data_IF_905506166332
#
_entry.id   IF_905506166332
#
_cell.length_a   1.000
_cell.length_b   1.000
_cell.length_c   1.000
_cell.angle_alpha   90.00
_cell.angle_beta   90.00
_cell.angle_gamma   90.00
#
_symmetry.space_group_name_H-M   'P 1'
#
loop_
_entity.id
_entity.type
_entity.pdbx_description
1 polymer ?
#
# COMPACT_ATOMS: atom_id res chain seq x y z
N UNK A 1 -8.30 -13.46 -21.65
CA UNK A 1 -8.88 -12.67 -22.19
C UNK A 1 -8.68 -11.46 -21.49
N UNK A 2 -8.11 -10.57 -22.51
CA UNK A 2 -7.46 -9.31 -21.77
C UNK A 2 -8.58 -7.92 -21.74
N UNK A 3 -9.14 -7.76 -20.60
CA UNK A 3 -10.12 -7.49 -20.17
C UNK A 3 -9.94 -5.49 -20.24
N UNK A 4 -9.18 -4.63 -21.45
CA UNK A 4 -9.07 -3.50 -21.80
C UNK A 4 -10.28 -2.80 -21.43
N UNK A 5 -9.58 -2.06 -20.07
CA UNK A 5 -10.48 -0.83 -19.41
C UNK A 5 -9.79 0.20 -20.33
N UNK A 6 -11.08 0.85 -20.80
CA UNK A 6 -11.05 1.84 -21.96
C UNK A 6 -10.24 2.94 -21.24
N UNK A 7 -9.43 3.58 -22.40
CA UNK A 7 -8.01 4.82 -21.83
C UNK A 7 -9.19 6.07 -22.44
N UNK A 8 -9.20 6.94 -21.49
CA UNK A 8 -9.43 7.99 -21.82
C UNK A 8 -9.33 9.09 -20.40
N UNK A 9 -8.50 10.09 -20.91
CA UNK A 9 -8.75 10.94 -19.42
C UNK A 9 -7.92 11.23 -18.04
N UNK A 10 -7.46 9.71 -18.42
CA UNK A 10 -6.35 9.61 -17.30
C UNK A 10 -4.62 9.86 -17.13
N UNK A 11 -4.45 11.33 -17.17
CA UNK A 11 -3.08 11.97 -16.43
C UNK A 11 -3.14 11.03 -14.53
N UNK A 12 -2.18 9.94 -14.22
CA UNK A 12 -2.12 9.35 -13.12
C UNK A 12 -2.24 10.61 -12.10
N UNK A 13 -1.92 11.65 -12.48
CA UNK A 13 -2.25 12.57 -11.42
C UNK A 13 -3.60 12.97 -10.97
N UNK A 14 -4.53 12.76 -11.39
CA UNK A 14 -6.02 12.98 -11.51
C UNK A 14 -6.44 11.91 -10.75
N UNK A 15 -6.28 10.39 -11.00
CA UNK A 15 -6.71 9.11 -10.50
C UNK A 15 -6.08 8.49 -9.00
N UNK A 16 -5.11 9.38 -8.51
CA UNK A 16 -4.47 8.86 -7.23
C UNK A 16 -5.89 8.16 -6.45
N UNK A 17 -6.47 9.08 -5.83
CA UNK A 17 -7.91 8.63 -5.23
C UNK A 17 -8.44 7.74 -5.72
N UNK A 18 -8.82 7.19 -6.80
CA UNK A 18 -9.92 6.39 -7.32
C UNK A 18 -8.91 5.01 -7.93
N UNK A 19 -8.10 4.61 -7.72
CA UNK A 19 -7.07 3.45 -7.47
C UNK A 19 -6.65 3.13 -6.47
N UNK A 20 -6.33 4.16 -5.11
CA UNK A 20 -6.40 3.56 -3.82
C UNK A 20 -7.81 2.91 -3.65
N UNK A 21 -9.30 3.93 -3.34
CA UNK A 21 -10.40 3.77 -3.19
C UNK A 21 -10.58 1.93 -3.63
N UNK A 22 -10.64 1.81 -5.45
CA UNK A 22 -10.57 0.84 -6.09
C UNK A 22 -9.70 -0.55 -5.40
N UNK A 23 -8.48 -0.35 -5.07
CA UNK A 23 -7.76 -1.42 -3.97
C UNK A 23 -7.87 -1.44 -2.91
N UNK A 24 -8.38 -0.48 -1.93
CA UNK A 24 -9.00 -0.75 -0.64
C UNK A 24 -10.15 -1.52 -0.53
N UNK A 25 -10.94 -0.95 -1.57
CA UNK A 25 -12.14 -2.17 -1.73
C UNK A 25 -11.93 -3.41 -1.81
N UNK A 26 -10.80 -3.80 -2.50
CA UNK A 26 -10.59 -5.14 -2.63
C UNK A 26 -9.72 -5.77 -1.49
N UNK A 27 -9.13 -5.00 -0.46
CA UNK A 27 -8.47 -5.33 0.08
C UNK A 27 -9.17 -5.61 1.44
N UNK A 28 -9.88 -4.71 1.92
CA UNK A 28 -10.90 -4.46 3.02
C UNK A 28 -12.06 -5.56 2.53
N UNK A 29 -12.39 -6.34 1.63
CA UNK A 29 -13.31 -6.86 0.98
C UNK A 29 -14.50 -6.21 1.26
N UNK A 30 -14.37 -4.81 0.75
CA UNK A 30 -15.86 -4.01 1.00
C UNK A 30 -16.78 -4.74 0.03
N UNK A 31 -18.11 -4.72 0.58
CA UNK A 31 -19.30 -5.43 -0.21
C UNK A 31 -19.45 -3.89 -0.89
N UNK A 32 -19.02 -4.24 -2.05
CA UNK A 32 -19.96 -3.12 -3.18
C UNK A 32 -21.16 -3.27 -3.56
N UNK A 33 -22.08 -2.01 -3.75
CA UNK A 33 -23.27 -2.08 -4.51
C UNK A 33 -23.22 -3.03 -6.21
N UNK A 34 -24.52 -3.66 -5.85
CA UNK A 34 -24.51 -4.24 -7.34
C UNK A 34 -25.28 -3.06 -8.52
N UNK A 35 -24.35 -2.92 -9.52
CA UNK A 35 -24.09 -2.29 -10.93
C UNK A 35 -24.82 -3.09 -11.47
N UNK A 36 -26.21 -2.38 -12.29
CA UNK A 36 -26.94 -2.98 -13.61
C UNK A 36 -26.84 -2.05 -14.43
N UNK A 37 -26.99 -2.29 -15.79
CA UNK A 37 -27.56 -0.81 -16.81
C UNK A 37 -28.36 -1.24 -17.86
N UNK A 38 -28.81 -0.89 -18.42
CA UNK A 38 -29.99 -1.15 -19.79
C UNK A 38 -29.70 0.04 -20.56
N UNK A 39 -29.87 -0.35 -22.10
CA UNK A 39 -29.75 0.40 -23.55
C UNK A 39 -31.00 0.57 -24.08
N UNK A 40 -31.48 1.55 -24.40
CA UNK A 40 -32.68 1.24 -25.13
C UNK A 40 -31.96 2.17 -26.83
N UNK A 41 -32.25 1.96 -28.03
CA UNK A 41 -32.13 2.77 -29.06
C UNK A 41 -33.44 2.50 -30.27
N UNK A 42 -34.48 4.06 -30.21
CA UNK A 42 -35.12 4.33 -31.14
C UNK A 42 -34.02 5.04 -32.43
N UNK A 43 -35.21 5.21 -33.54
CA UNK A 43 -35.18 6.20 -34.80
C UNK A 43 -34.55 7.59 -34.05
N UNK A 44 -34.76 8.06 -33.02
CA UNK A 44 -34.44 9.58 -32.80
C UNK A 44 -33.72 9.97 -31.88
N UNK A 45 -33.17 8.44 -30.61
CA UNK A 45 -32.55 8.92 -29.49
C UNK A 45 -32.30 7.31 -29.29
N UNK A 46 -30.78 7.65 -28.51
CA UNK A 46 -30.38 6.01 -27.05
C UNK A 46 -30.67 6.96 -26.19
N UNK A 47 -31.26 5.74 -25.05
CA UNK A 47 -31.17 5.85 -23.52
C UNK A 47 -30.01 4.85 -23.12
N UNK A 48 -29.67 5.34 -21.93
CA UNK A 48 -28.88 4.62 -21.39
C UNK A 48 -29.53 4.69 -19.68
N UNK A 49 -29.39 4.03 -19.25
CA UNK A 49 -30.10 4.02 -17.73
C UNK A 49 -29.01 2.78 -16.66
N UNK A 50 -28.54 3.39 -15.94
CA UNK A 50 -27.43 2.62 -14.68
C UNK A 50 -28.61 2.85 -13.24
N UNK A 51 -28.44 1.61 -12.97
CA UNK A 51 -29.50 0.85 -11.91
C UNK A 51 -27.85 0.37 -10.90
N UNK A 52 -27.94 0.84 -9.85
CA UNK A 52 -27.29 0.96 -8.59
C UNK A 52 -28.00 0.35 -7.50
N UNK A 53 -27.88 -0.88 -7.23
CA UNK A 53 -28.81 -1.36 -6.14
C UNK A 53 -27.29 -1.42 -4.85
N UNK A 54 -28.11 -1.04 -3.78
CA UNK A 54 -27.12 -0.67 -2.25
C UNK A 54 -28.02 -1.42 -0.75
N UNK A 55 -27.31 -2.35 -0.32
CA UNK A 55 -27.54 -2.24 1.37
C UNK A 55 -27.00 -1.80 2.33
N UNK A 56 -27.74 -2.12 3.50
CA UNK A 56 -27.11 -1.27 4.86
C UNK A 56 -25.59 -2.47 4.55
N UNK A 57 -24.89 -1.25 4.96
CA UNK A 57 -23.14 -1.41 5.26
C UNK A 57 -22.56 -1.24 3.97
N UNK A 58 -23.24 -0.96 2.76
CA UNK A 58 -22.41 -0.70 1.35
C UNK A 58 -22.69 0.92 1.17
N UNK A 59 -21.38 1.30 0.61
CA UNK A 59 -21.74 2.66 0.21
C UNK A 59 -22.68 3.24 -0.75
N UNK A 60 -23.09 4.28 -0.16
CA UNK A 60 -23.70 4.81 -1.48
C UNK A 60 -23.52 5.71 -2.17
N UNK A 61 -24.19 5.84 -3.53
CA UNK A 61 -23.86 6.94 -4.41
C UNK A 61 -23.55 8.34 -4.06
N UNK A 62 -22.71 9.31 -4.02
CA UNK A 62 -22.63 10.93 -3.23
C UNK A 62 -22.57 11.69 -4.73
N UNK A 63 -22.54 10.79 -5.66
CA UNK A 63 -22.59 11.64 -7.28
C UNK A 63 -22.86 11.06 -8.46
N UNK A 64 -23.04 11.48 -9.40
CA UNK A 64 -23.12 10.73 -10.72
C UNK A 64 -22.88 11.94 -11.69
N UNK A 65 -22.25 11.50 -12.79
CA UNK A 65 -22.02 12.43 -13.73
C UNK A 65 -21.93 11.66 -15.36
N UNK A 66 -22.52 12.11 -16.34
CA UNK A 66 -22.33 11.63 -17.75
C UNK A 66 -20.82 12.39 -18.61
N UNK A 67 -20.55 11.21 -18.93
CA UNK A 67 -18.99 12.01 -20.04
C UNK A 67 -19.68 11.44 -20.91
N UNK A 68 -19.80 12.47 -21.85
CA UNK A 68 -20.18 12.25 -23.52
C UNK A 68 -18.97 12.73 -24.18
N UNK A 69 -18.53 11.79 -25.38
CA UNK A 69 -17.40 12.66 -26.67
C UNK A 69 -17.86 11.79 -27.85
N UNK A 70 -17.35 12.77 -28.82
CA UNK A 70 -17.61 12.35 -30.35
C UNK A 70 -16.42 12.43 -30.96
N UNK A 71 -16.19 11.27 -31.65
CA UNK A 71 -14.88 11.25 -32.70
C UNK A 71 -15.14 11.66 -33.66
N UNK A 72 -13.67 12.06 -33.90
CA UNK A 72 -13.28 12.95 -35.64
C UNK A 72 -13.87 12.83 -36.58
N UNK A 73 -14.53 11.21 -36.80
CA UNK A 73 -14.96 10.47 -38.01
C UNK A 73 -15.88 9.10 -37.67
N UNK A 74 -16.64 9.43 -38.54
CA UNK A 74 -17.64 8.04 -38.61
C UNK A 74 -16.73 6.26 -39.13
N UNK A 75 -15.34 6.82 -39.59
CA UNK A 75 -15.05 5.27 -40.19
C UNK A 75 -14.15 4.74 -39.20
N UNK A 76 -14.26 5.04 -37.71
CA UNK A 76 -13.27 4.32 -36.82
C UNK A 76 -13.73 4.81 -35.12
N UNK A 77 -14.40 3.64 -34.26
CA UNK A 77 -14.73 3.97 -33.38
C UNK A 77 -13.44 4.20 -32.59
N UNK A 78 -12.84 5.01 -32.20
CA UNK A 78 -11.35 5.33 -31.42
C UNK A 78 -11.26 6.61 -31.05
N UNK A 79 -11.98 6.29 -29.43
CA UNK A 79 -11.92 7.22 -28.52
C UNK A 79 -10.54 7.51 -28.02
N UNK A 80 -9.46 6.89 -28.09
CA UNK A 80 -8.09 7.00 -27.60
C UNK A 80 -7.43 8.21 -27.94
N UNK A 81 -7.09 9.02 -26.69
CA UNK A 81 -6.26 10.51 -27.07
C UNK A 81 -5.21 10.71 -27.82
N UNK A 82 -4.61 9.77 -27.56
CA UNK A 82 -3.81 9.26 -28.11
C UNK A 82 -3.18 7.79 -28.97
N UNK A 83 -2.46 7.63 -29.28
CA UNK A 83 -1.79 6.07 -29.59
C UNK A 83 -0.25 5.91 -30.60
N UNK A 84 0.69 5.12 -30.31
CA UNK A 84 1.92 5.25 -30.54
C UNK A 84 1.66 4.31 -31.51
N UNK A 85 1.93 5.25 -33.15
CA UNK A 85 2.22 4.57 -34.24
C UNK A 85 3.33 3.37 -33.51
N UNK A 86 3.18 2.09 -34.51
CA UNK A 86 3.61 0.86 -34.20
C UNK A 86 4.58 0.85 -35.10
N UNK A 87 5.07 1.84 -36.30
CA UNK A 87 5.87 1.87 -37.54
C UNK A 87 7.10 2.83 -36.76
N UNK A 88 6.58 4.10 -36.81
CA UNK A 88 7.87 4.88 -36.14
C UNK A 88 8.06 5.13 -34.76
N UNK A 89 7.20 4.75 -33.77
CA UNK A 89 7.25 4.58 -32.98
C UNK A 89 6.48 6.44 -32.24
N UNK A 90 6.48 7.45 -33.05
CA UNK A 90 5.94 8.64 -32.37
C UNK A 90 4.50 8.63 -32.34
N UNK A 91 4.35 9.30 -31.27
CA UNK A 91 2.90 9.47 -30.60
C UNK A 91 1.83 10.47 -31.40
N UNK A 92 0.72 9.80 -31.99
CA UNK A 92 -0.21 10.59 -32.54
C UNK A 92 -1.23 10.23 -31.72
N UNK A 93 -1.17 12.24 -31.83
CA UNK A 93 -2.37 12.51 -31.26
C UNK A 93 -4.02 11.90 -32.06
N UNK A 94 -4.78 12.08 -30.89
CA UNK A 94 -6.26 12.42 -31.21
C UNK A 94 -7.25 13.19 -30.98
N UNK A 95 -8.02 14.28 -30.89
CA UNK A 95 -8.01 15.22 -30.05
C UNK A 95 -9.29 15.00 -29.87
N UNK A 96 -9.81 14.06 -28.88
CA UNK A 96 -11.71 13.78 -28.82
C UNK A 96 -11.81 14.85 -27.38
N UNK A 97 -12.75 15.46 -27.18
CA UNK A 97 -13.06 16.17 -25.78
C UNK A 97 -14.25 15.61 -25.55
N UNK A 98 -13.97 15.55 -23.92
CA UNK A 98 -15.07 14.61 -23.25
C UNK A 98 -15.43 15.74 -22.47
N UNK A 99 -16.89 16.42 -22.88
CA UNK A 99 -17.66 16.90 -21.97
C UNK A 99 -18.42 15.98 -20.98
N UNK A 100 -18.63 16.88 -19.74
CA UNK A 100 -19.25 16.74 -18.51
C UNK A 100 -21.34 17.14 -18.99
N UNK A 101 -22.02 16.29 -18.81
CA UNK A 101 -23.00 16.06 -19.19
C UNK A 101 -23.98 15.92 -17.36
N UNK A 102 -25.21 16.85 -17.29
CA UNK A 102 -25.86 16.54 -16.44
C UNK A 102 -26.41 15.15 -16.55
N UNK A 103 -26.54 14.09 -15.30
CA UNK A 103 -27.30 12.62 -15.47
C UNK A 103 -28.45 13.12 -14.61
N UNK A 104 -29.80 12.22 -14.99
CA UNK A 104 -31.21 12.96 -14.62
C UNK A 104 -31.21 11.20 -13.55
N UNK A 105 -31.85 11.25 -12.88
CA UNK A 105 -31.89 10.47 -11.89
C UNK A 105 -33.73 10.00 -11.95
N UNK A 106 -34.02 9.20 -12.40
CA UNK A 106 -35.35 8.47 -12.64
C UNK A 106 -35.63 7.92 -12.16
N UNK A 107 -35.77 7.20 -11.21
CA UNK A 107 -36.33 6.99 -9.78
C UNK A 107 -35.01 6.53 -8.74
N UNK A 108 -35.14 6.71 -7.38
CA UNK A 108 -34.63 6.54 -6.18
C UNK A 108 -35.43 5.85 -5.10
N UNK A 109 -34.80 4.82 -3.95
CA UNK A 109 -35.39 4.44 -2.75
C UNK A 109 -34.77 3.91 -2.36
N UNK A 110 -34.82 3.70 -1.15
CA UNK A 110 -33.89 3.43 0.16
C UNK A 110 -32.53 2.88 -0.09
N UNK A 111 -32.97 1.63 -1.03
CA UNK A 111 -31.91 0.56 -1.84
C UNK A 111 -31.69 1.15 -2.93
N UNK A 112 -32.28 1.60 -4.06
CA UNK A 112 -31.38 1.53 -4.92
C UNK A 112 -31.80 2.96 -5.59
N UNK A 113 -31.02 3.80 -6.69
CA UNK A 113 -30.58 4.40 -7.72
C UNK A 113 -30.71 4.16 -8.98
N UNK A 114 -31.41 4.70 -9.82
CA UNK A 114 -31.94 4.43 -11.24
C UNK A 114 -31.34 6.32 -11.64
N UNK A 115 -30.14 6.19 -12.64
CA UNK A 115 -29.26 7.32 -13.20
C UNK A 115 -29.96 6.63 -15.00
N UNK A 116 -30.28 8.21 -15.21
CA UNK A 116 -30.25 7.94 -17.04
C UNK A 116 -29.60 9.23 -17.74
N UNK A 117 -29.58 9.03 -18.89
CA UNK A 117 -29.01 9.70 -19.63
C UNK A 117 -29.68 9.46 -21.12
N UNK A 118 -29.82 10.45 -22.01
CA UNK A 118 -30.82 10.06 -23.78
C UNK A 118 -29.56 11.19 -24.29
N UNK A 119 -29.31 10.49 -25.45
CA UNK A 119 -28.85 11.23 -26.28
C UNK A 119 -29.28 11.16 -27.72
N UNK A 120 -29.25 12.23 -28.68
CA UNK A 120 -29.95 12.18 -30.11
C UNK A 120 -28.67 10.88 -31.06
N UNK A 121 -29.79 9.98 -31.71
CA UNK A 121 -28.91 9.68 -32.65
C UNK A 121 -27.85 10.31 -33.43
N UNK A 122 -26.76 9.67 -33.08
CA UNK A 122 -25.66 10.11 -34.30
C UNK A 122 -25.86 9.68 -35.46
N UNK A 123 -25.49 11.25 -36.36
CA UNK A 123 -25.55 10.68 -37.36
C UNK A 123 -24.10 9.81 -37.93
N UNK A 124 -24.10 9.26 -39.28
CA UNK A 124 -23.14 8.54 -39.65
C UNK A 124 -21.59 8.83 -39.71
N UNK A 125 -21.66 10.63 -39.62
CA UNK A 125 -19.93 11.31 -39.66
C UNK A 125 -19.81 11.09 -38.73
N UNK A 126 -20.17 10.36 -37.56
CA UNK A 126 -19.58 10.42 -36.07
C UNK A 126 -19.72 8.86 -35.31
N UNK A 127 -19.09 8.76 -34.18
CA UNK A 127 -19.75 8.36 -32.93
C UNK A 127 -19.48 8.85 -31.86
N UNK A 128 -20.54 8.54 -30.58
CA UNK A 128 -20.94 8.88 -30.07
C UNK A 128 -20.17 7.62 -28.88
N UNK A 129 -19.71 8.65 -27.82
CA UNK A 129 -18.84 8.04 -26.75
C UNK A 129 -19.64 8.26 -25.36
N UNK A 130 -20.63 7.46 -24.32
CA UNK A 130 -21.09 8.10 -23.54
C UNK A 130 -20.76 6.56 -22.16
N UNK A 131 -20.55 7.58 -21.26
CA UNK A 131 -20.05 6.66 -19.93
C UNK A 131 -20.89 7.76 -18.84
N UNK A 132 -21.60 6.90 -17.66
CA UNK A 132 -21.84 7.51 -16.48
C UNK A 132 -21.22 6.68 -15.67
N UNK A 133 -20.62 7.73 -14.95
CA UNK A 133 -19.66 7.54 -13.84
C UNK A 133 -20.46 7.78 -12.65
N UNK A 134 -20.65 6.82 -11.27
CA UNK A 134 -20.86 6.78 -10.17
C UNK A 134 -20.15 7.12 -9.20
N UNK A 135 -20.20 8.06 -8.51
CA UNK A 135 -18.93 8.59 -7.25
C UNK A 135 -19.60 7.87 -6.11
N UNK A 136 -18.54 7.28 -4.79
CA UNK A 136 -18.82 6.76 -3.88
C UNK A 136 -17.91 7.21 -2.50
N UNK A 137 -18.18 7.00 -1.75
CA UNK A 137 -17.12 7.22 -0.64
C UNK A 137 -16.39 6.31 -0.29
N UNK A 138 -14.76 6.75 -0.32
CA UNK A 138 -13.80 5.65 -0.30
C UNK A 138 -13.77 5.04 1.32
N UNK A 139 -13.19 4.31 1.75
CA UNK A 139 -12.71 3.75 2.97
C UNK A 139 -11.17 5.18 3.80
N UNK A 140 -11.33 5.76 5.09
CA UNK A 140 -10.76 6.85 5.60
C UNK A 140 -9.67 6.19 6.24
N UNK A 141 -8.48 6.81 6.15
CA UNK A 141 -7.18 6.73 6.60
C UNK A 141 -6.19 6.04 6.48
N UNK A 142 -6.43 5.30 5.07
CA UNK A 142 -5.24 4.33 5.37
C UNK A 142 -4.23 5.18 3.84
N UNK A 143 -3.05 4.94 4.96
CA UNK A 143 -1.65 5.30 4.21
C UNK A 143 -1.09 4.32 3.01
N UNK A 144 -0.74 4.60 1.83
CA UNK A 144 -0.44 3.63 0.75
C UNK A 144 0.90 4.06 0.46
N UNK A 145 1.51 2.65 0.23
CA UNK A 145 3.09 2.96 -0.69
C UNK A 145 3.16 1.69 -1.61
N UNK A 146 2.80 2.68 -2.81
CA UNK A 146 3.44 1.49 -3.87
C UNK A 146 4.12 1.73 -4.84
N UNK A 147 4.82 0.85 -5.52
CA UNK A 147 6.15 0.87 -6.40
C UNK A 147 5.42 0.17 -7.31
N UNK A 148 5.04 0.30 -8.95
CA UNK A 148 4.49 0.04 -9.92
C UNK A 148 5.30 -1.32 -10.45
N UNK A 149 4.85 -2.18 -10.99
CA UNK A 149 5.93 -3.45 -10.96
C UNK A 149 6.85 -3.75 -12.05
N UNK A 150 6.87 -2.47 -12.74
CA UNK A 150 7.88 -2.58 -13.78
C UNK A 150 9.52 -1.82 -13.47
N UNK A 151 8.81 -1.00 -12.18
CA UNK A 151 9.92 -0.40 -11.29
C UNK A 151 10.45 -1.23 -9.91
N UNK A 152 9.77 -2.29 -9.55
CA UNK A 152 10.29 -3.02 -8.41
C UNK A 152 11.34 -3.66 -8.53
N UNK A 153 11.74 -3.79 -7.13
CA UNK A 153 13.32 -4.62 -7.24
C UNK A 153 14.28 -3.28 -7.75
N UNK A 154 14.36 -2.40 -8.26
CA UNK A 154 15.23 -1.80 -8.56
C UNK A 154 16.01 -0.35 -7.65
N UNK A 155 15.33 -0.38 -6.34
CA UNK A 155 15.47 0.30 -5.23
C UNK A 155 14.66 1.89 -5.16
N UNK A 156 13.43 1.67 -6.23
CA UNK A 156 12.64 2.79 -6.13
C UNK A 156 11.88 2.85 -4.29
N UNK A 157 11.41 1.60 -4.25
CA UNK A 157 10.83 1.47 -2.85
C UNK A 157 12.10 2.23 -1.38
N UNK A 158 13.04 1.52 -1.71
CA UNK A 158 14.40 2.18 -0.43
C UNK A 158 13.98 3.98 -0.59
N UNK A 159 14.43 4.27 -1.78
CA UNK A 159 14.51 5.70 -2.17
C UNK A 159 13.62 6.38 -1.86
N UNK A 160 12.17 6.40 -1.62
CA UNK A 160 11.27 7.14 -1.79
C UNK A 160 10.79 6.63 0.00
N UNK A 161 11.20 5.37 0.45
CA UNK A 161 11.01 5.53 1.77
C UNK A 161 11.62 6.44 2.66
N UNK A 162 13.39 6.65 2.00
CA UNK A 162 14.46 7.58 2.60
C UNK A 162 14.12 8.85 2.72
N UNK A 163 13.55 9.30 1.94
CA UNK A 163 13.28 10.38 1.55
C UNK A 163 11.89 10.74 2.46
N UNK A 164 10.68 10.01 2.26
CA UNK A 164 10.08 10.39 3.53
C UNK A 164 10.36 10.57 4.83
N UNK A 165 11.26 9.99 5.47
CA UNK A 165 12.08 10.47 6.63
C UNK A 165 12.88 10.80 6.79
N UNK A 166 14.46 11.72 5.64
CA UNK A 166 14.62 12.48 5.38
C UNK A 166 13.90 13.81 6.08
N UNK A 167 12.50 13.40 4.91
CA UNK A 167 11.85 15.21 4.91
C UNK A 167 11.11 15.09 6.69
N UNK A 168 10.36 14.26 7.20
CA UNK A 168 9.75 14.11 8.12
C UNK A 168 10.64 14.69 9.67
N UNK A 169 11.91 13.46 9.74
CA UNK A 169 12.59 13.86 10.29
C UNK A 169 13.00 15.48 10.78
N UNK A 170 13.39 16.57 10.23
CA UNK A 170 13.43 17.77 10.31
C UNK A 170 12.32 18.55 10.96
N UNK A 171 10.98 17.61 10.66
CA UNK A 171 9.66 18.36 11.32
C UNK A 171 9.74 17.78 12.68
N UNK A 172 10.17 19.22 13.90
CA UNK A 172 9.75 19.38 15.14
C UNK A 172 8.50 18.76 15.94
N UNK A 173 7.32 18.88 15.10
CA UNK A 173 5.82 18.54 15.23
C UNK A 173 5.56 17.02 14.90
N UNK A 174 6.65 16.20 13.82
CA UNK A 174 6.29 15.00 14.15
C UNK A 174 7.12 13.94 15.02
N UNK A 175 6.46 13.22 15.79
CA UNK A 175 6.86 12.50 17.11
C UNK A 175 7.60 10.98 16.59
N UNK A 176 7.14 10.29 15.63
CA UNK A 176 7.13 9.18 15.39
C UNK A 176 6.66 9.01 13.84
N UNK A 177 7.26 8.01 13.15
CA UNK A 177 6.51 7.68 12.12
C UNK A 177 6.12 5.84 11.97
N UNK A 178 4.85 5.75 11.26
CA UNK A 178 4.39 4.43 11.48
C UNK A 178 3.39 3.98 10.25
N UNK A 179 3.61 2.59 10.14
CA UNK A 179 2.52 2.15 8.96
C UNK A 179 1.54 1.62 9.45
N UNK A 180 0.60 1.32 8.89
CA UNK A 180 -0.94 0.51 8.89
C UNK A 180 -0.77 -0.58 8.18
N UNK A 181 -0.79 -1.37 9.09
CA UNK A 181 -1.10 -3.06 8.64
C UNK A 181 0.10 -3.35 7.83
N UNK A 182 1.78 -3.05 7.63
CA UNK A 182 2.25 -3.13 7.21
C UNK A 182 2.77 -4.75 6.62
N UNK A 183 3.08 -5.07 4.94
CA UNK A 183 3.35 -6.42 4.63
C UNK A 183 4.77 -7.02 4.99
N UNK A 184 5.10 -7.94 5.09
CA UNK A 184 6.43 -9.06 5.31
C UNK A 184 7.52 -7.87 4.43
N UNK A 185 6.64 -7.50 3.32
CA UNK A 185 8.27 -6.92 2.32
C UNK A 185 8.30 -5.26 2.68
N UNK A 186 7.49 -4.65 2.98
CA UNK A 186 7.24 -3.26 3.63
C UNK A 186 8.38 -3.32 5.08
N UNK A 187 7.51 -4.05 5.75
CA UNK A 187 9.12 -4.25 7.08
C UNK A 187 10.08 -4.40 6.56
N UNK A 188 10.50 -5.66 5.86
CA UNK A 188 12.01 -5.78 4.95
C UNK A 188 12.57 -4.18 4.80
N UNK A 189 12.06 -3.38 4.09
CA UNK A 189 12.25 -2.21 3.39
C UNK A 189 12.35 -1.41 4.15
N UNK A 190 11.34 -1.20 5.56
CA UNK A 190 11.65 -0.11 6.46
C UNK A 190 12.73 -0.37 7.58
N UNK A 191 12.81 -2.07 7.58
CA UNK A 191 14.07 -1.82 8.60
C UNK A 191 15.37 -1.83 8.14
N UNK A 192 15.71 -2.53 6.44
CA UNK A 192 16.76 -1.77 6.20
C UNK A 192 17.19 0.05 5.92
N UNK A 193 15.91 0.72 5.67
CA UNK A 193 15.60 2.13 5.99
C UNK A 193 16.18 3.00 7.49
N UNK A 194 15.53 2.26 8.39
CA UNK A 194 15.58 2.30 9.61
C UNK A 194 16.97 2.05 10.33
N UNK A 195 17.68 1.04 9.96
CA UNK A 195 18.69 0.71 9.96
C UNK A 195 20.32 1.66 9.98
N UNK A 196 19.96 2.14 8.21
CA UNK A 196 20.35 2.89 7.59
C UNK A 196 20.55 4.39 8.37
N UNK A 197 19.40 4.84 8.93
CA UNK A 197 18.85 6.21 9.33
C UNK A 197 19.86 6.19 10.89
N UNK A 198 20.23 5.29 11.46
CA UNK A 198 20.60 4.82 12.38
C UNK A 198 21.83 5.03 12.11
N UNK A 199 22.58 3.89 11.49
CA UNK A 199 24.04 3.72 11.24
C UNK A 199 24.27 5.44 10.61
N UNK A 200 23.74 6.06 10.30
CA UNK A 200 24.14 7.57 9.31
C UNK A 200 24.20 8.45 10.37
N UNK A 201 22.99 8.68 11.51
CA UNK A 201 22.71 9.79 12.27
C UNK A 201 23.14 9.51 13.79
N UNK A 202 22.97 8.41 13.83
CA UNK A 202 23.56 7.80 15.12
C UNK A 202 24.52 6.89 15.27
N UNK A 203 25.84 7.50 14.92
CA UNK A 203 27.01 6.43 14.66
C UNK A 203 27.70 6.12 16.35
N UNK A 204 27.18 6.88 17.75
CA UNK A 204 27.89 6.68 18.70
C UNK A 204 27.00 6.07 19.28
N UNK A 205 25.59 6.40 19.27
CA UNK A 205 24.62 5.21 19.95
C UNK A 205 24.28 3.97 19.35
N UNK A 206 24.56 4.06 18.05
CA UNK A 206 24.82 2.25 17.75
C UNK A 206 25.99 1.45 16.80
N UNK A 207 27.15 2.05 17.51
CA UNK A 207 28.31 1.81 17.47
C UNK A 207 28.48 0.40 17.93
N UNK A 208 29.61 -0.52 17.72
CA UNK A 208 30.06 -1.89 17.85
C UNK A 208 30.08 -1.85 19.60
N UNK A 209 31.09 -0.83 19.91
CA UNK A 209 31.30 -0.34 21.48
C UNK A 209 30.31 -0.01 22.05
N UNK A 210 28.90 0.92 21.64
CA UNK A 210 27.88 0.96 22.68
C UNK A 210 26.75 -0.16 22.20
N UNK A 211 27.00 -1.00 22.04
CA UNK A 211 25.76 -2.11 21.92
C UNK A 211 26.87 -3.19 22.52
N UNK A 212 27.68 -3.74 22.47
CA UNK A 212 28.63 -4.57 23.36
C UNK A 212 28.62 -4.34 24.96
N UNK A 213 28.64 -2.82 25.04
CA UNK A 213 28.70 -2.54 26.14
C UNK A 213 27.46 -2.96 27.34
N UNK A 214 26.72 -2.68 26.36
CA UNK A 214 25.21 -2.97 26.77
C UNK A 214 24.42 -4.34 26.73
N UNK A 215 23.93 -4.95 27.81
CA UNK A 215 22.99 -6.27 27.98
C UNK A 215 21.77 -5.71 27.30
N UNK A 216 21.28 -5.11 26.71
CA UNK A 216 20.03 -4.64 26.55
C UNK A 216 19.70 -3.16 25.78
N UNK A 217 18.79 -3.15 25.21
CA UNK A 217 17.86 -1.66 24.50
C UNK A 217 17.58 -0.66 25.40
N UNK A 218 18.51 0.40 25.84
CA UNK A 218 18.34 1.39 26.67
C UNK A 218 17.56 2.57 26.41
N UNK A 219 16.88 3.17 27.59
CA UNK A 219 16.37 4.09 26.94
C UNK A 219 16.78 5.24 26.51
N UNK A 220 18.10 5.45 26.73
CA UNK A 220 18.78 6.87 25.45
C UNK A 220 18.59 6.18 24.23
N UNK A 221 19.13 4.77 23.67
CA UNK A 221 18.75 4.51 22.53
C UNK A 221 17.67 4.88 21.98
N UNK A 222 16.49 4.30 22.87
CA UNK A 222 14.93 4.29 22.03
C UNK A 222 14.53 6.23 22.16
N UNK A 223 15.07 7.23 23.00
CA UNK A 223 14.84 8.44 22.80
C UNK A 223 15.75 9.12 21.80
N UNK A 224 16.98 8.90 21.53
CA UNK A 224 18.09 9.13 20.39
C UNK A 224 17.27 8.70 19.34
N UNK A 225 17.10 7.46 19.00
CA UNK A 225 16.12 6.58 17.70
C UNK A 225 15.05 7.21 17.48
N UNK A 226 14.10 8.02 18.15
CA UNK A 226 12.85 8.69 18.55
C UNK A 226 12.80 9.75 17.94
N UNK A 227 13.80 10.99 18.52
CA UNK A 227 14.17 12.10 18.52
C UNK A 227 14.51 12.59 17.17
N UNK A 228 15.86 11.74 16.80
CA UNK A 228 16.26 12.15 15.50
C UNK A 228 16.26 11.01 13.89
N UNK A 229 15.80 9.59 14.40
CA UNK A 229 15.30 9.21 13.21
C UNK A 229 13.61 9.04 13.40
N UNK A 230 12.95 9.47 13.98
CA UNK A 230 11.78 9.27 14.32
C UNK A 230 11.20 8.09 14.01
N UNK A 231 11.88 6.73 14.59
CA UNK A 231 11.28 5.66 14.82
C UNK A 231 10.48 5.61 16.15
N UNK A 232 9.46 4.21 16.14
CA UNK A 232 9.08 3.81 17.29
C UNK A 232 9.98 2.98 17.98
N UNK A 233 9.53 2.49 18.99
CA UNK A 233 10.08 1.47 20.28
C UNK A 233 10.69 0.71 19.22
N UNK A 234 9.48 -0.52 18.93
CA UNK A 234 9.66 -1.24 18.33
C UNK A 234 10.65 -1.52 17.09
N UNK A 235 10.68 -0.71 16.26
CA UNK A 235 12.10 -0.82 15.29
C UNK A 235 13.01 -0.22 15.66
N UNK A 236 12.67 0.07 16.96
CA UNK A 236 14.74 0.58 17.81
C UNK A 236 15.05 -0.48 17.60
N UNK A 237 14.24 -1.57 18.66
CA UNK A 237 14.59 -2.78 18.89
C UNK A 237 14.89 -3.61 18.16
N UNK A 238 14.48 -3.52 16.69
CA UNK A 238 14.90 -4.26 15.57
C UNK A 238 16.38 -4.07 15.06
N UNK A 239 16.57 -2.54 15.03
CA UNK A 239 18.21 -2.01 14.45
C UNK A 239 18.79 -2.18 15.67
N UNK A 240 18.35 -1.99 16.72
CA UNK A 240 19.47 -2.44 18.49
C UNK A 240 19.99 -4.13 17.88
N UNK A 241 19.01 -5.15 17.67
CA UNK A 241 19.31 -6.33 17.56
C UNK A 241 20.55 -7.01 15.46
N UNK A 242 19.59 -5.89 15.24
CA UNK A 242 20.36 -6.02 13.93
C UNK A 242 22.12 -5.67 14.46
N UNK A 243 22.03 -4.43 14.88
CA UNK A 243 23.61 -4.14 15.49
C UNK A 243 24.30 -4.87 16.08
N UNK A 244 23.60 -5.62 17.22
CA UNK A 244 24.30 -6.60 17.74
C UNK A 244 24.56 -7.86 17.01
N UNK A 245 23.85 -8.34 16.42
CA UNK A 245 23.96 -9.47 15.34
C UNK A 245 25.37 -9.31 14.15
N UNK A 246 25.41 -7.77 14.02
CA UNK A 246 26.61 -7.31 12.99
C UNK A 246 28.00 -7.40 14.16
N UNK A 247 27.57 -7.17 15.65
CA UNK A 247 28.75 -6.62 16.50
C UNK A 247 29.55 -8.41 17.11
N UNK A 248 28.65 -9.45 17.20
CA UNK A 248 29.09 -10.69 17.92
C UNK A 248 29.80 -11.40 16.99
N UNK A 249 31.01 -12.36 17.96
CA UNK A 249 31.34 -13.27 17.07
C UNK A 249 30.22 -14.46 16.97
N UNK A 250 30.16 -14.95 15.66
CA UNK A 250 29.40 -15.96 15.55
C UNK A 250 29.53 -17.48 15.62
N UNK A 251 30.78 -17.50 16.15
CA UNK A 251 31.55 -18.67 16.49
C UNK A 251 31.60 -19.02 18.13
N UNK A 252 31.21 -17.78 18.66
CA UNK A 252 30.92 -17.73 19.70
C UNK A 252 29.48 -18.16 20.43
N UNK A 253 29.46 -19.31 21.16
CA UNK A 253 28.37 -20.11 21.59
C UNK A 253 27.51 -19.30 22.07
N UNK A 254 28.60 -18.85 23.78
CA UNK A 254 27.51 -17.91 24.19
C UNK A 254 26.78 -16.62 23.97
N UNK A 255 27.87 -15.91 23.24
CA UNK A 255 27.20 -14.62 22.23
C UNK A 255 26.09 -15.01 21.43
N UNK A 256 25.93 -15.62 20.81
CA UNK A 256 24.88 -16.31 19.93
C UNK A 256 23.83 -16.88 20.70
N UNK A 257 23.92 -17.51 22.09
CA UNK A 257 22.90 -18.07 23.22
C UNK A 257 22.30 -16.72 23.36
N UNK A 258 22.98 -16.09 24.01
CA UNK A 258 22.47 -14.76 24.24
C UNK A 258 21.49 -13.70 23.66
N UNK A 259 22.04 -13.78 22.43
CA UNK A 259 21.41 -13.16 20.99
C UNK A 259 20.69 -13.83 20.97
N UNK A 260 20.29 -14.93 21.18
CA UNK A 260 18.93 -16.43 20.41
C UNK A 260 17.82 -15.90 21.38
N UNK A 261 18.33 -15.71 23.16
CA UNK A 261 17.42 -15.47 23.96
C UNK A 261 16.52 -13.94 23.98
N UNK A 262 17.29 -13.19 23.41
CA UNK A 262 17.15 -12.20 23.81
C UNK A 262 15.71 -11.53 22.17
N UNK A 263 16.07 -12.27 21.41
CA UNK A 263 15.15 -12.42 20.36
C UNK A 263 13.63 -13.12 20.67
N UNK A 264 14.18 -14.60 20.78
CA UNK A 264 12.78 -15.13 21.70
C UNK A 264 12.19 -14.52 22.85
N UNK A 265 12.63 -13.80 23.51
CA UNK A 265 11.68 -13.01 24.50
C UNK A 265 11.16 -11.64 23.87
N UNK A 266 12.07 -11.30 22.95
CA UNK A 266 11.00 -10.47 22.11
C UNK A 266 9.68 -10.69 21.40
N UNK A 267 10.31 -12.25 20.85
CA UNK A 267 8.79 -12.55 20.15
C UNK A 267 7.91 -13.55 20.90
N UNK A 268 7.87 -13.42 22.46
CA UNK A 268 7.21 -13.83 23.25
C UNK A 268 6.17 -12.50 23.95
N UNK A 269 6.87 -11.90 24.17
CA UNK A 269 6.24 -10.54 24.98
C UNK A 269 4.85 -10.05 24.49
N UNK A 270 4.74 -10.11 23.02
CA UNK A 270 3.21 -9.81 22.82
C UNK A 270 2.25 -11.37 23.32
N UNK A 271 2.79 -12.15 23.11
CA UNK A 271 2.15 -13.31 23.41
C UNK A 271 1.56 -13.32 24.83
N UNK A 272 2.18 -12.77 26.08
CA UNK A 272 1.90 -12.55 27.75
C UNK A 272 1.29 -11.30 27.68
N UNK A 273 1.01 -10.53 26.98
CA UNK A 273 0.53 -8.63 27.60
C UNK A 273 -1.00 -9.33 26.93
N UNK A 274 -1.21 -9.73 26.13
CA UNK A 274 -2.46 -10.27 25.06
C UNK A 274 -3.43 -10.89 26.33
N UNK A 275 -3.54 -10.61 27.34
CA UNK A 275 -4.51 -11.34 28.45
C UNK A 275 -5.78 -11.14 28.15
N UNK A 276 -6.10 -9.49 27.40
CA UNK A 276 -7.70 -9.36 27.05
C UNK A 276 -7.89 -9.29 25.77
N UNK A 277 -6.86 -9.30 24.62
CA UNK A 277 -7.31 -9.67 23.45
C UNK A 277 -7.39 -11.07 22.95
N UNK A 278 -7.12 -11.98 23.99
CA UNK A 278 -7.49 -13.22 24.29
C UNK A 278 -8.54 -13.69 24.08
N UNK A 279 -9.40 -12.79 24.89
CA UNK A 279 -10.97 -12.83 25.19
C UNK A 279 -11.54 -12.34 23.90
N UNK A 280 -11.11 -11.59 22.86
CA UNK A 280 -11.67 -11.45 21.67
C UNK A 280 -11.20 -11.62 20.68
N UNK A 281 -10.01 -12.59 20.71
CA UNK A 281 -9.75 -13.41 19.36
C UNK A 281 -9.46 -14.68 19.67
N UNK A 282 -10.54 -15.25 19.18
CA UNK A 282 -11.04 -16.99 19.73
C UNK A 282 -9.83 -17.45 18.64
N UNK A 283 -9.03 -17.48 18.33
CA UNK A 283 -7.66 -18.26 17.84
C UNK A 283 -7.18 -19.35 18.66
N UNK A 284 -7.55 -20.68 18.14
CA UNK A 284 -7.13 -21.76 18.65
C UNK A 284 -6.10 -21.90 18.51
N UNK A 285 -5.26 -21.59 18.02
CA UNK A 285 -3.68 -21.38 17.49
C UNK A 285 -2.71 -20.68 18.81
N UNK A 286 -3.30 -19.36 18.95
CA UNK A 286 -3.15 -18.61 19.79
C UNK A 286 -2.87 -19.18 21.42
N UNK A 287 -3.83 -19.69 21.45
CA UNK A 287 -4.69 -20.42 22.82
C UNK A 287 -3.83 -21.74 23.34
N UNK A 288 -3.21 -22.82 22.25
CA UNK A 288 -2.51 -23.88 22.31
C UNK A 288 -0.88 -23.44 22.23
N UNK A 289 -0.54 -22.15 21.57
CA UNK A 289 1.04 -21.63 22.39
C UNK A 289 1.04 -21.27 23.64
N UNK A 290 -0.10 -21.19 24.35
CA UNK A 290 0.24 -20.50 25.94
C UNK A 290 0.19 -21.09 26.76
N UNK A 291 -0.80 -22.59 26.20
CA UNK A 291 -1.00 -23.87 27.58
C UNK A 291 0.27 -24.96 27.37
N UNK A 292 0.36 -25.29 26.11
CA UNK A 292 1.99 -26.00 25.76
C UNK A 292 3.04 -25.35 25.62
N UNK A 293 3.42 -25.74 26.47
CA UNK A 293 5.35 -25.59 26.81
C UNK A 293 6.01 -26.09 25.26
N UNK A 294 5.84 -27.38 24.45
CA UNK A 294 6.52 -27.78 23.62
C UNK A 294 6.13 -27.00 22.08
N UNK A 295 4.83 -26.91 22.10
CA UNK A 295 4.61 -26.15 20.84
C UNK A 295 4.91 -24.38 21.28
N UNK A 296 5.05 -24.20 22.12
CA UNK A 296 5.74 -22.76 22.49
C UNK A 296 7.31 -22.87 21.93
N UNK A 297 8.11 -23.82 22.56
CA UNK A 297 9.52 -23.72 22.49
C UNK A 297 9.77 -23.89 20.37
N UNK A 298 8.59 -24.79 20.28
CA UNK A 298 8.89 -24.85 18.30
C UNK A 298 8.60 -23.82 18.05
N UNK A 299 7.70 -23.50 18.17
CA UNK A 299 6.99 -22.02 17.50
C UNK A 299 8.39 -20.84 17.79
N UNK A 300 8.65 -20.78 19.30
CA UNK A 300 9.67 -19.78 19.15
C UNK A 300 11.38 -19.87 18.23
N UNK A 301 11.34 -21.08 18.14
CA UNK A 301 12.63 -21.44 17.76
C UNK A 301 12.57 -21.39 15.85
N UNK A 302 11.13 -21.65 15.27
CA UNK A 302 10.98 -21.22 13.72
C UNK A 302 11.19 -19.71 13.78
N UNK A 303 10.26 -18.92 14.41
CA UNK A 303 9.81 -17.59 14.66
C UNK A 303 11.41 -17.02 15.10
N UNK A 304 12.53 -17.48 15.19
CA UNK A 304 13.67 -17.03 15.88
C UNK A 304 14.80 -17.26 14.51
N UNK A 305 14.28 -18.90 13.75
CA UNK A 305 14.94 -18.59 12.54
C UNK A 305 14.45 -17.77 11.40
N UNK A 306 13.28 -17.92 11.54
CA UNK A 306 13.01 -16.62 9.96
C UNK A 306 13.70 -15.29 10.26
N UNK A 307 13.57 -14.86 11.97
CA UNK A 307 13.89 -13.40 12.31
C UNK A 307 15.37 -13.28 11.93
N UNK A 308 15.95 -14.45 11.90
CA UNK A 308 17.21 -14.44 11.78
C UNK A 308 17.69 -14.25 10.25
N UNK A 309 17.41 -14.90 9.65
CA UNK A 309 17.48 -15.02 8.11
C UNK A 309 16.95 -13.83 7.65
N UNK A 310 16.10 -12.70 8.36
CA UNK A 310 15.55 -11.42 7.80
C UNK A 310 16.40 -10.76 8.03
N UNK A 311 17.37 -10.52 9.46
CA UNK A 311 18.15 -10.04 9.74
C UNK A 311 19.82 -10.03 8.56
N UNK A 312 19.88 -11.44 8.31
CA UNK A 312 20.89 -11.44 7.65
C UNK A 312 20.96 -11.21 6.08
N UNK A 313 19.94 -11.34 6.11
CA UNK A 313 19.41 -10.29 4.38
C UNK A 313 19.45 -8.93 4.56
N UNK A 314 19.03 -8.24 5.79
CA UNK A 314 18.74 -6.77 5.39
C UNK A 314 20.66 -6.20 5.61
N UNK A 315 21.59 -7.02 6.35
CA UNK A 315 22.42 -6.37 6.80
C UNK A 315 23.17 -6.81 5.43
N UNK A 316 23.39 -8.15 4.65
CA UNK A 316 23.64 -8.36 3.37
C UNK A 316 23.51 -6.64 2.67
N UNK A 317 22.27 -6.70 2.64
CA UNK A 317 21.75 -5.77 1.18
C UNK A 317 22.30 -4.53 1.49
N UNK A 318 22.63 -3.67 3.16
CA UNK A 318 23.55 -2.91 3.50
C UNK A 318 25.04 -2.69 3.41
N UNK A 319 26.02 -3.92 3.62
CA UNK A 319 27.28 -3.82 3.05
C UNK A 319 26.79 -3.85 1.25
N UNK A 320 26.11 -4.19 1.08
CA UNK A 320 26.50 -4.34 -0.57
C UNK A 320 26.03 -3.08 -1.26
N UNK A 321 25.29 -2.05 -0.17
CA UNK A 321 25.42 -0.89 -0.98
C UNK A 321 26.51 0.32 -0.49
N UNK A 322 27.07 0.11 0.64
CA UNK A 322 27.82 0.70 1.23
C UNK A 322 29.64 0.59 0.44
N UNK A 323 29.68 -0.93 -0.41
CA UNK A 323 30.61 -1.05 -1.32
C UNK A 323 30.59 0.20 -3.22
N UNK A 324 28.76 -0.14 -2.99
CA UNK A 324 28.71 0.78 -4.17
C UNK A 324 29.35 2.26 -4.46
N UNK A 325 28.71 2.88 -3.03
CA UNK A 325 29.24 4.27 -2.55
C UNK A 325 30.46 4.77 -2.85
N UNK A 326 31.55 3.71 -2.14
CA UNK A 326 33.08 3.65 -1.98
C UNK A 326 33.54 3.35 -2.91
N UNK A 327 33.08 3.33 -4.64
CA UNK A 327 33.48 2.83 -5.59
C UNK A 327 33.27 3.53 -6.97
#
# INVERSE_FOLDING_TARGET
MYERIPNTGHNIQGYQGSLQSFYLSIADKQILPSFKWTRSINETHGQILAIIDFSSGQPKPINATVYQARTVNGTKRDFRQAKIDPTSGQIIQNPIVWLNMPVTIEAQTNTSITYSYTAPMPPSSYWDGIFIQVTFVGPENTTQVLILPPYQRKGHGRRLLTAIYNDLRKDSRVQDITAEDPSDEFVALRDLVSFELCHKYLPDVFSKESILKTNRLTKEMINKAKDICKLTKQETRRVYEMCLLRSINKNDQEQMKRFRLLVKQRIFEPLQFDKRRRLQLSDPALEALATDPEKRKKYLSTQYEYVLEHYQNILRAFDKYQDKLYK
#
